data_IF_364927889882
#
_entry.id   IF_364927889882
#
_cell.length_a   1.000
_cell.length_b   1.000
_cell.length_c   1.000
_cell.angle_alpha   90.00
_cell.angle_beta   90.00
_cell.angle_gamma   90.00
#
_symmetry.space_group_name_H-M   'P 1'
#
loop_
_entity.id
_entity.type
_entity.pdbx_description
1 polymer ?
#
# COMPACT_ATOMS: atom_id res chain seq x y z
N UNK A 1 20.11 7.02 -10.99
CA UNK A 1 19.10 8.37 -10.51
C UNK A 1 18.11 8.10 -10.55
N UNK A 2 17.33 8.03 -9.38
CA UNK A 2 15.56 7.25 -9.97
C UNK A 2 14.87 8.65 -10.06
N UNK A 3 13.90 8.68 -10.84
CA UNK A 3 12.97 9.94 -11.44
C UNK A 3 12.40 10.12 -10.13
N UNK A 4 12.62 10.95 -9.33
CA UNK A 4 10.98 10.97 -7.97
C UNK A 4 10.04 12.04 -8.45
N UNK A 5 10.12 12.95 -9.95
CA UNK A 5 8.89 13.14 -10.45
C UNK A 5 7.96 12.68 -10.79
N UNK A 6 7.91 11.26 -10.68
CA UNK A 6 6.64 10.69 -11.54
C UNK A 6 6.32 9.83 -10.12
N UNK A 7 7.23 9.12 -9.09
CA UNK A 7 6.88 8.41 -7.55
C UNK A 7 5.77 9.50 -6.81
N UNK A 8 4.68 9.40 -6.43
CA UNK A 8 3.65 9.57 -5.14
C UNK A 8 4.55 10.37 -4.12
N UNK A 9 3.72 11.33 -3.77
CA UNK A 9 5.23 11.85 -2.53
C UNK A 9 4.79 10.84 -1.17
N UNK A 10 3.76 9.77 -1.07
CA UNK A 10 3.45 8.74 -0.09
C UNK A 10 4.45 7.94 -0.45
N UNK A 11 4.47 7.77 -1.35
CA UNK A 11 5.44 5.98 -1.92
C UNK A 11 7.32 6.82 -1.29
N UNK A 12 7.13 8.00 -1.82
CA UNK A 12 8.34 8.20 -1.03
C UNK A 12 8.60 8.55 0.31
N UNK A 13 8.13 9.23 0.90
CA UNK A 13 8.27 9.41 2.37
C UNK A 13 7.79 7.98 3.33
N UNK A 14 7.17 6.89 2.43
CA UNK A 14 6.87 5.33 2.84
C UNK A 14 8.15 4.76 2.64
N UNK A 15 8.84 5.16 1.99
CA UNK A 15 10.76 4.74 1.91
C UNK A 15 11.28 5.13 2.32
N UNK A 16 11.61 6.49 2.73
CA UNK A 16 11.90 7.49 3.85
C UNK A 16 11.94 6.82 5.23
N UNK A 17 10.71 6.18 5.55
CA UNK A 17 10.36 5.76 6.85
C UNK A 17 10.79 4.07 6.82
N UNK A 18 11.20 3.37 5.92
CA UNK A 18 11.53 1.89 5.81
C UNK A 18 10.01 1.22 5.29
N UNK A 19 9.07 2.00 5.54
CA UNK A 19 8.08 1.01 4.50
C UNK A 19 7.59 1.19 3.19
N UNK A 20 6.83 -0.06 3.02
CA UNK A 20 6.36 -0.28 1.46
C UNK A 20 5.27 0.25 1.54
N UNK A 21 5.17 1.62 0.55
CA UNK A 21 3.81 1.92 0.55
C UNK A 21 3.36 2.05 -0.97
N UNK A 22 1.88 1.67 -1.85
CA UNK A 22 1.56 1.41 -3.06
C UNK A 22 0.11 2.12 -2.87
N UNK A 23 0.24 3.25 -3.39
CA UNK A 23 -1.44 3.50 -3.84
C UNK A 23 -2.33 3.02 -4.39
N UNK A 24 -3.63 2.70 -3.87
CA UNK A 24 -4.87 2.18 -4.65
C UNK A 24 -5.87 3.25 -4.80
N UNK A 25 -7.08 3.31 -6.09
CA UNK A 25 -7.71 3.52 -5.92
C UNK A 25 -9.06 2.92 -5.31
N UNK A 26 -8.76 3.57 -4.24
CA UNK A 26 -10.26 2.20 -3.13
C UNK A 26 -10.64 3.88 -1.81
N UNK A 27 -11.34 3.27 -1.05
CA UNK A 27 -11.52 3.94 0.35
C UNK A 27 -11.10 3.04 1.44
N UNK A 28 -10.84 1.99 1.57
CA UNK A 28 -10.51 1.20 2.67
C UNK A 28 -9.07 1.12 2.86
N UNK A 29 -8.34 2.00 4.17
CA UNK A 29 -6.94 1.33 4.18
C UNK A 29 -6.35 0.68 4.76
N UNK A 30 -5.57 -0.26 4.20
CA UNK A 30 -4.83 -1.39 4.84
C UNK A 30 -3.28 -1.31 5.35
N UNK A 31 -2.80 -1.75 6.84
CA UNK A 31 -1.59 -1.56 6.80
C UNK A 31 -1.68 -2.99 7.60
N UNK A 32 -0.18 -3.59 7.07
CA UNK A 32 0.00 -4.99 7.30
C UNK A 32 1.80 -5.09 7.60
N UNK A 33 1.58 -6.22 8.63
CA UNK A 33 3.23 -6.51 8.61
C UNK A 33 3.58 -7.88 8.22
N UNK A 34 3.96 -7.56 6.86
CA UNK A 34 4.49 -8.71 5.46
C UNK A 34 3.48 -8.53 4.34
N UNK A 35 4.40 -8.51 3.15
CA UNK A 35 3.53 -8.36 2.00
C UNK A 35 2.27 -9.71 1.73
N UNK A 36 2.82 -10.66 2.02
CA UNK A 36 1.81 -12.13 1.56
C UNK A 36 0.43 -11.93 2.71
N UNK A 37 0.19 -11.16 3.99
CA UNK A 37 -1.28 -10.74 4.58
C UNK A 37 -1.27 -9.39 4.03
N UNK A 38 -1.17 -8.63 3.53
CA UNK A 38 -1.13 -7.45 3.15
C UNK A 38 -1.99 -7.86 1.59
N UNK A 39 -1.17 -8.45 0.87
CA UNK A 39 -2.17 -8.92 -0.19
C UNK A 39 -3.78 -10.06 0.20
N UNK A 40 -3.55 -10.66 1.09
CA UNK A 40 -4.60 -11.68 1.34
C UNK A 40 -5.83 -10.73 1.80
N UNK A 41 -5.13 -9.74 3.28
CA UNK A 41 -6.36 -8.52 3.48
C UNK A 41 -6.81 -7.51 2.23
N UNK A 42 -5.97 -7.48 1.28
CA UNK A 42 -6.64 -6.92 0.24
C UNK A 42 -7.45 -7.81 -0.29
N UNK A 43 -7.30 -9.17 -0.90
CA UNK A 43 -8.50 -9.89 -1.38
C UNK A 43 -9.44 -10.20 -0.89
N UNK A 44 -9.43 -10.53 0.84
CA UNK A 44 -10.63 -10.47 1.28
C UNK A 44 -11.64 -8.72 1.08
N UNK A 45 -11.07 -8.07 1.09
CA UNK A 45 -11.90 -6.75 1.38
C UNK A 45 -12.57 -6.52 0.32
N UNK A 46 -11.78 -7.20 -1.09
CA UNK A 46 -12.44 -6.97 -2.51
C UNK A 46 -13.70 -8.08 -2.32
N UNK A 47 -13.12 -9.55 -1.87
CA UNK A 47 -14.82 -9.99 -1.75
C UNK A 47 -15.49 -9.92 -1.31
N UNK A 48 -15.40 -9.04 0.03
CA UNK A 48 -16.41 -8.34 0.65
C UNK A 48 -17.17 -7.30 0.27
N UNK A 49 -16.69 -7.05 -1.30
CA UNK A 49 -16.95 -5.86 -2.31
C UNK A 49 -16.54 -4.20 -1.41
N UNK A 50 -16.04 -3.97 -0.43
CA UNK A 50 -14.73 -3.32 -0.31
C UNK A 50 -13.56 -3.14 -1.33
N UNK A 51 -13.23 -1.88 -1.49
CA UNK A 51 -12.16 -1.39 -2.52
C UNK A 51 -10.85 -0.75 -1.61
N UNK A 52 -9.68 -1.68 -1.36
CA UNK A 52 -8.76 -1.48 -1.28
C UNK A 52 -7.67 -0.26 -1.65
N UNK A 53 -7.55 0.80 -0.51
CA UNK A 53 -7.19 2.81 -0.77
C UNK A 53 -5.66 2.30 -1.06
N UNK A 54 -4.88 1.06 -0.08
CA UNK A 54 -3.67 1.44 -0.56
C UNK A 54 -2.51 0.02 -0.01
N UNK A 55 -1.90 -0.63 -0.46
CA UNK A 55 -1.16 -1.61 -0.13
C UNK A 55 -0.05 -1.04 0.51
N UNK A 56 0.54 -1.36 2.27
CA UNK A 56 1.13 -0.70 3.26
C UNK A 56 1.73 -1.63 4.05
N UNK A 57 3.30 -1.73 3.68
CA UNK A 57 3.73 -2.97 4.49
C UNK A 57 4.95 -2.44 5.59
N UNK A 58 4.46 -2.65 6.63
CA UNK A 58 5.76 -2.55 7.92
C UNK A 58 7.18 -3.74 8.36
N UNK A 59 6.90 -4.78 7.25
CA UNK A 59 7.85 -5.38 7.14
C UNK A 59 9.54 -5.36 6.81
#
# INVERSE_FOLDING_TARGET
>A
MEDTTESDQREVEAINAGLNYIGLKGNIGCLVNGAGLAMATMDIIKLYGGQPANFLDVG
#
